data_IF_448911986916
#
_entry.id   IF_448911986916
#
_cell.length_a   1.000
_cell.length_b   1.000
_cell.length_c   1.000
_cell.angle_alpha   90.00
_cell.angle_beta   90.00
_cell.angle_gamma   90.00
#
_symmetry.space_group_name_H-M   'P 1'
#
loop_
_entity.id
_entity.type
_entity.pdbx_description
1 polymer ?
#
# COMPACT_ATOMS: atom_id res chain seq x y z
N UNK A 1 6.07 20.35 -7.49
CA UNK A 1 7.32 19.16 -7.47
C UNK A 1 6.29 17.72 -7.22
N UNK A 2 5.82 17.24 -5.80
CA UNK A 2 5.13 16.65 -5.73
C UNK A 2 3.74 16.06 -5.94
N UNK A 3 2.81 17.37 -6.52
CA UNK A 3 1.83 16.94 -7.08
C UNK A 3 2.28 16.62 -9.06
N UNK A 4 3.43 16.63 -9.25
CA UNK A 4 3.69 16.07 -10.40
C UNK A 4 3.92 14.91 -10.33
N UNK A 5 4.55 14.22 -9.23
CA UNK A 5 4.50 12.74 -9.10
C UNK A 5 3.17 12.27 -9.02
N UNK A 6 2.59 12.64 -7.33
CA UNK A 6 1.33 12.05 -7.65
C UNK A 6 0.74 12.00 -8.88
N UNK A 7 0.75 12.81 -9.55
CA UNK A 7 -0.01 12.36 -10.74
C UNK A 7 0.39 11.73 -11.85
N UNK A 8 1.81 11.47 -11.93
CA UNK A 8 2.01 10.73 -12.73
C UNK A 8 1.66 9.45 -12.25
N UNK A 9 1.93 8.78 -11.09
CA UNK A 9 1.02 7.73 -10.43
C UNK A 9 -0.09 7.20 -10.30
N UNK A 10 -1.20 8.46 -10.29
CA UNK A 10 -2.49 8.28 -10.48
C UNK A 10 -3.50 8.13 -12.05
N UNK A 11 -2.17 8.58 -12.91
CA UNK A 11 -2.72 8.90 -14.78
C UNK A 11 -1.88 7.28 -15.07
N UNK A 12 -1.01 6.49 -14.13
CA UNK A 12 -0.36 4.89 -14.77
C UNK A 12 0.30 5.01 -16.14
N UNK A 13 1.09 6.45 -16.48
CA UNK A 13 1.89 6.33 -17.33
C UNK A 13 2.73 5.57 -17.59
N UNK A 14 3.61 5.15 -18.80
CA UNK A 14 4.12 3.73 -18.83
C UNK A 14 5.64 4.56 -18.58
N UNK A 15 5.86 5.67 -19.13
CA UNK A 15 7.40 6.61 -19.40
C UNK A 15 6.97 7.97 -18.83
N UNK A 16 7.87 8.16 -17.63
CA UNK A 16 7.94 9.86 -17.05
C UNK A 16 8.42 10.86 -17.93
N UNK A 17 8.73 10.29 -18.96
CA UNK A 17 9.45 11.79 -19.76
C UNK A 17 7.86 11.91 -20.78
N UNK A 18 7.23 10.78 -21.41
CA UNK A 18 6.19 11.32 -22.04
C UNK A 18 5.16 11.94 -21.33
N UNK A 19 4.80 11.50 -20.17
CA UNK A 19 4.07 12.26 -19.00
C UNK A 19 4.55 13.76 -18.56
N UNK A 20 5.64 14.12 -18.91
CA UNK A 20 6.46 15.29 -18.50
C UNK A 20 6.05 16.48 -19.76
N UNK A 21 6.11 15.78 -20.78
CA UNK A 21 6.28 16.38 -22.37
C UNK A 21 5.21 17.04 -22.76
N UNK A 22 3.94 15.85 -22.78
CA UNK A 22 2.67 15.47 -22.94
C UNK A 22 1.54 16.56 -22.25
N UNK A 23 1.01 16.06 -21.23
CA UNK A 23 0.57 16.92 -20.20
C UNK A 23 0.99 18.19 -19.47
N UNK A 24 1.95 17.68 -18.94
CA UNK A 24 2.75 18.55 -17.65
C UNK A 24 3.27 19.92 -18.70
N UNK A 25 3.87 19.99 -19.74
CA UNK A 25 4.40 20.96 -20.72
C UNK A 25 3.18 21.89 -21.49
N UNK A 26 2.36 20.72 -21.67
CA UNK A 26 1.44 21.34 -22.86
C UNK A 26 0.23 21.97 -21.79
N UNK A 27 -0.13 21.03 -20.75
CA UNK A 27 -1.57 21.37 -20.42
C UNK A 27 -1.61 22.18 -18.99
N UNK A 28 0.00 22.12 -18.23
CA UNK A 28 0.08 22.78 -16.80
C UNK A 28 1.02 23.45 -16.78
N UNK A 29 1.24 24.03 -17.83
CA UNK A 29 2.30 25.52 -18.31
C UNK A 29 1.94 26.61 -17.36
N UNK A 30 0.81 26.71 -16.93
CA UNK A 30 0.17 28.04 -16.72
C UNK A 30 0.01 27.80 -14.96
N UNK A 31 -0.36 26.45 -14.59
CA UNK A 31 0.20 25.79 -13.20
C UNK A 31 1.31 26.20 -12.35
N UNK A 32 2.27 26.13 -13.44
CA UNK A 32 3.79 26.10 -13.00
C UNK A 32 4.67 27.10 -13.83
N UNK A 33 4.47 28.12 -13.83
CA UNK A 33 5.20 28.99 -14.51
C UNK A 33 6.65 28.85 -14.74
N UNK A 34 7.56 28.45 -13.59
CA UNK A 34 8.71 27.71 -13.55
C UNK A 34 9.10 26.79 -13.66
N UNK A 35 8.53 25.57 -14.94
CA UNK A 35 8.42 24.48 -15.04
C UNK A 35 10.07 24.07 -14.93
N UNK A 36 10.62 23.26 -14.51
CA UNK A 36 12.30 22.73 -14.52
C UNK A 36 12.56 21.55 -15.84
N UNK A 37 13.61 22.00 -16.52
CA UNK A 37 13.95 20.75 -17.17
C UNK A 37 13.39 19.43 -16.83
N UNK A 38 13.41 18.85 -17.60
CA UNK A 38 13.09 17.17 -17.43
C UNK A 38 14.07 16.20 -16.65
N UNK A 39 15.52 16.72 -16.98
CA UNK A 39 16.40 16.57 -16.32
C UNK A 39 16.64 16.85 -14.75
N UNK A 40 16.70 18.36 -14.43
CA UNK A 40 16.81 18.91 -13.28
C UNK A 40 15.33 18.21 -12.59
N UNK A 41 14.15 18.41 -12.80
CA UNK A 41 13.22 17.50 -12.40
C UNK A 41 13.51 15.94 -11.93
N UNK A 42 14.16 14.92 -12.70
CA UNK A 42 13.90 13.89 -12.23
C UNK A 42 15.22 13.71 -11.34
N UNK A 43 16.58 14.55 -11.32
CA UNK A 43 17.62 14.93 -10.14
C UNK A 43 16.81 15.27 -8.99
N UNK A 44 15.90 15.60 -8.90
CA UNK A 44 15.18 16.19 -7.50
C UNK A 44 14.19 15.41 -7.35
N UNK A 45 14.06 14.15 -8.11
CA UNK A 45 12.65 13.11 -7.62
C UNK A 45 13.29 12.65 -6.17
N UNK A 46 14.42 12.17 -6.26
CA UNK A 46 14.61 10.96 -4.88
C UNK A 46 14.57 12.32 -3.53
N UNK A 47 15.08 13.53 -3.48
CA UNK A 47 15.03 14.10 -2.83
C UNK A 47 13.79 14.89 -2.36
N UNK A 48 12.66 14.89 -3.01
CA UNK A 48 11.49 14.62 -3.36
C UNK A 48 10.30 13.88 -2.87
N UNK A 49 10.82 12.22 -2.78
CA UNK A 49 10.10 11.44 -2.59
C UNK A 49 10.00 10.94 -1.44
N UNK A 50 11.11 11.30 -0.33
CA UNK A 50 11.15 11.12 1.35
C UNK A 50 9.92 12.06 1.98
N UNK A 51 9.95 13.24 1.92
CA UNK A 51 8.87 14.09 1.97
C UNK A 51 7.80 13.75 1.88
N UNK A 52 7.38 13.54 0.08
CA UNK A 52 6.10 12.73 0.16
C UNK A 52 5.80 11.33 0.77
N UNK A 53 6.69 10.61 1.31
CA UNK A 53 6.34 9.44 2.01
C UNK A 53 6.35 9.24 3.16
N UNK A 54 7.00 10.38 4.16
CA UNK A 54 6.18 10.79 5.11
C UNK A 54 4.78 11.27 5.33
N UNK A 55 4.85 12.03 4.40
CA UNK A 55 3.39 12.93 4.02
C UNK A 55 2.01 11.92 3.90
N UNK A 56 2.45 10.83 3.20
CA UNK A 56 1.74 9.58 2.79
C UNK A 56 1.82 8.88 4.01
N UNK A 57 3.15 8.13 4.69
CA UNK A 57 2.59 7.69 6.16
C UNK A 57 1.85 8.49 6.97
N UNK A 58 1.76 10.14 7.08
CA UNK A 58 0.75 11.05 7.80
C UNK A 58 -0.88 10.98 7.71
N UNK A 59 -0.56 10.79 6.56
CA UNK A 59 -2.06 10.45 6.10
C UNK A 59 -2.71 9.30 5.89
N UNK A 60 -1.61 8.20 6.50
CA UNK A 60 -2.04 6.75 6.98
C UNK A 60 -2.11 7.04 8.70
N UNK A 61 -3.27 7.78 9.08
CA UNK A 61 -3.36 7.49 10.45
C UNK A 61 -2.68 6.49 11.13
N UNK A 62 -2.99 6.86 12.47
CA UNK A 62 -2.17 5.29 13.37
C UNK A 62 -3.31 4.10 13.16
N UNK A 63 -2.50 3.50 12.97
CA UNK A 63 -2.75 1.97 12.54
C UNK A 63 -2.83 0.91 14.30
N UNK A 64 -4.15 1.49 14.04
CA UNK A 64 -4.77 0.78 15.80
C UNK A 64 -5.18 -0.95 15.77
N UNK A 65 -3.23 -1.31 15.54
CA UNK A 65 -3.55 -2.66 15.66
C UNK A 65 -4.19 -4.20 14.42
N UNK A 66 -4.83 -3.07 13.55
CA UNK A 66 -5.44 -4.07 12.80
C UNK A 66 -5.53 -3.22 11.48
N UNK A 67 -4.56 -3.54 10.61
CA UNK A 67 -4.20 -3.02 9.40
C UNK A 67 -4.86 -3.81 8.15
N UNK A 68 -6.30 -3.40 8.07
CA UNK A 68 -6.93 -4.34 6.82
C UNK A 68 -6.58 -3.79 5.66
N UNK A 69 -4.73 -4.19 4.85
CA UNK A 69 -5.17 -3.91 3.46
C UNK A 69 -6.13 -4.93 3.01
N UNK A 70 -6.68 -4.30 1.89
CA UNK A 70 -7.21 -5.02 1.48
C UNK A 70 -6.91 -5.69 0.43
N UNK A 71 -6.24 -6.94 0.76
CA UNK A 71 -5.23 -7.62 -0.22
C UNK A 71 -6.34 -8.07 -0.58
N UNK A 72 -6.74 -8.77 -2.11
CA UNK A 72 -7.57 -9.23 -3.02
C UNK A 72 -6.81 -10.84 -2.92
N UNK A 73 -7.92 -11.69 -2.57
CA UNK A 73 -7.89 -12.75 -2.03
C UNK A 73 -6.83 -13.54 -3.05
N UNK A 74 -5.09 -13.64 -2.66
CA UNK A 74 -4.51 -14.41 -3.52
C UNK A 74 -4.84 -15.34 -3.63
N UNK A 75 -5.31 -15.90 -4.57
CA UNK A 75 -5.77 -17.50 -5.31
C UNK A 75 -3.82 -18.01 -5.29
N UNK A 76 -3.06 -18.31 -4.46
CA UNK A 76 -2.01 -18.99 -4.39
C UNK A 76 -1.84 -20.61 -4.85
N UNK A 77 -2.97 -21.05 -4.52
CA UNK A 77 -3.14 -22.66 -5.21
C UNK A 77 -4.73 -23.14 -4.84
N UNK A 78 -5.12 -24.00 -6.13
CA UNK A 78 -5.93 -24.17 -6.10
C UNK A 78 -5.93 -24.98 -4.93
N UNK A 79 -7.86 -25.21 -4.23
CA UNK A 79 -8.32 -25.60 -3.26
C UNK A 79 -7.77 -27.15 -2.89
N UNK A 80 -7.84 -28.20 -4.44
CA UNK A 80 -7.19 -29.85 -4.09
C UNK A 80 -5.56 -29.86 -3.33
N UNK A 81 -4.67 -28.67 -3.93
CA UNK A 81 -3.27 -28.96 -3.25
C UNK A 81 -2.80 -27.97 -2.12
N UNK A 82 -3.12 -27.62 -1.34
CA UNK A 82 -3.53 -26.60 -0.37
C UNK A 82 -2.57 -27.37 0.77
N UNK A 83 -2.87 -28.83 1.04
CA UNK A 83 -2.17 -29.89 2.04
C UNK A 83 -0.98 -30.41 0.78
N UNK A 84 -0.61 -29.96 0.01
CA UNK A 84 0.85 -30.02 -0.68
C UNK A 84 1.92 -29.43 -0.16
N UNK A 85 1.54 -28.10 0.04
CA UNK A 85 2.27 -26.54 -0.52
C UNK A 85 3.23 -26.17 1.13
N UNK A 86 4.36 -26.79 0.94
CA UNK A 86 5.07 -26.62 1.57
C UNK A 86 5.56 -25.02 2.28
N UNK A 87 5.48 -23.85 1.11
CA UNK A 87 6.24 -22.71 1.30
C UNK A 87 4.71 -21.98 2.52
N UNK A 88 3.47 -22.23 2.03
CA UNK A 88 2.28 -21.85 2.57
C UNK A 88 1.50 -22.33 3.38
N UNK A 89 2.80 -23.34 4.08
CA UNK A 89 2.29 -24.66 5.40
C UNK A 89 1.98 -23.78 6.64
N UNK A 90 0.56 -24.21 6.93
CA UNK A 90 0.40 -23.22 7.92
C UNK A 90 -0.35 -21.90 8.26
N UNK A 91 -0.14 -21.22 6.86
CA UNK A 91 -0.38 -20.15 5.97
C UNK A 91 -1.81 -20.18 5.64
N UNK A 92 -1.77 -20.85 4.44
CA UNK A 92 -2.75 -21.00 3.67
C UNK A 92 -4.04 -22.18 4.10
N UNK A 93 -4.56 -21.76 5.04
CA UNK A 93 -5.91 -22.07 5.54
C UNK A 93 -7.12 -22.08 4.84
N UNK A 94 -8.08 -23.29 4.78
CA UNK A 94 -9.51 -22.53 4.28
C UNK A 94 -9.95 -21.40 5.51
N UNK A 95 -10.41 -20.64 4.68
CA UNK A 95 -11.68 -20.08 5.27
C UNK A 95 -12.64 -20.87 5.64
N UNK A 96 -13.05 -20.84 6.70
CA UNK A 96 -14.96 -21.42 6.96
C UNK A 96 -15.81 -20.66 6.28
N UNK A 97 -16.96 -21.34 6.08
CA UNK A 97 -17.91 -20.44 5.50
C UNK A 97 -18.63 -20.17 6.80
N UNK A 98 -18.61 -18.94 7.04
CA UNK A 98 -19.55 -18.10 8.23
C UNK A 98 -20.98 -18.42 8.08
N UNK A 99 -21.69 -20.08 8.07
CA UNK A 99 -22.95 -19.88 8.41
C UNK A 99 -23.09 -21.43 9.25
N UNK A 100 -22.79 -20.39 10.30
CA UNK A 100 -23.81 -21.74 11.47
C UNK A 100 -23.55 -20.45 12.73
N UNK A 101 -24.79 -19.99 13.72
CA UNK A 101 -24.71 -19.26 14.60
C UNK A 101 -24.32 -19.99 15.70
N UNK A 102 -23.99 -18.89 16.49
CA UNK A 102 -23.00 -18.95 18.10
C UNK A 102 -22.10 -18.48 18.78
N UNK A 103 -22.15 -18.22 19.98
CA UNK A 103 -21.24 -16.73 19.91
C UNK A 103 -19.59 -17.05 19.54
N UNK A 104 -19.19 -15.74 19.26
CA UNK A 104 -17.39 -15.86 19.48
C UNK A 104 -17.00 -15.61 20.35
N UNK A 105 -16.88 -17.09 21.60
CA UNK A 105 -15.89 -16.90 22.62
C UNK A 105 -14.17 -17.24 22.09
N UNK A 106 -14.15 -15.81 21.77
CA UNK A 106 -12.13 -16.37 21.49
C UNK A 106 -11.53 -16.51 22.80
N UNK A 107 -11.24 -17.22 22.58
CA UNK A 107 -10.23 -18.04 23.57
C UNK A 107 -8.78 -16.75 23.81
N UNK A 108 -9.05 -15.74 24.50
CA UNK A 108 -7.71 -15.07 24.76
C UNK A 108 -6.88 -16.04 25.17
N UNK A 109 -5.29 -15.99 25.04
CA UNK A 109 -3.92 -16.55 25.46
C UNK A 109 -3.09 -15.28 26.49
N UNK A 110 -4.20 -14.96 27.72
CA UNK A 110 -3.47 -14.75 28.98
C UNK A 110 -2.32 -14.71 29.43
N UNK A 111 -1.07 -14.55 28.57
CA UNK A 111 0.22 -14.94 29.46
C UNK A 111 0.65 -13.50 30.41
N UNK A 112 0.72 -13.94 31.52
CA UNK A 112 1.87 -13.10 32.55
C UNK A 112 1.08 -12.06 33.78
N UNK A 113 1.88 -12.63 34.73
CA UNK A 113 2.42 -11.72 35.75
C UNK A 113 1.77 -10.61 36.36
N UNK A 114 2.22 -10.48 37.29
CA UNK A 114 1.96 -8.91 38.92
C UNK A 114 0.73 -9.26 39.29
N UNK A 115 0.59 -9.39 40.88
CA UNK A 115 1.51 -9.56 42.05
C UNK A 115 1.28 -9.61 43.50
N UNK A 116 1.64 -10.04 43.88
CA UNK A 116 0.93 -10.05 45.41
C UNK A 116 0.55 -8.90 46.32
N UNK A 117 -0.01 -8.70 47.85
CA UNK A 117 0.05 -9.12 48.83
C UNK A 117 -0.64 -10.64 48.94
#
# INVERSE_FOLDING_TARGET
>A
MMTILVAFHQNHYRNFQHFYLDPVCVYWRQEFPQLPSHQRFIEWIPSTLIPLCVYWKHCFGRCTGISFVDATKIQVCHNRRISSHRVFDNLAAREKPLWRGGGIAQRSPCSRQCGRP
#
